data_IF_032735594671
#
_entry.id   IF_032735594671
#
_cell.length_a   1.000
_cell.length_b   1.000
_cell.length_c   1.000
_cell.angle_alpha   90.00
_cell.angle_beta   90.00
_cell.angle_gamma   90.00
#
_symmetry.space_group_name_H-M   'P 1'
#
loop_
_entity.id
_entity.type
_entity.pdbx_description
1 polymer ?
#
# COMPACT_ATOMS: atom_id res chain seq x y z
N UNK A 1 5.48 -25.93 4.22
CA UNK A 1 6.34 -25.52 3.07
C UNK A 1 5.38 -25.58 1.94
N UNK A 2 5.11 -24.48 1.37
CA UNK A 2 4.55 -24.45 -0.39
C UNK A 2 4.99 -23.99 -1.37
N UNK A 3 4.96 -24.55 -2.77
CA UNK A 3 5.72 -24.13 -3.54
C UNK A 3 4.57 -23.80 -4.69
N UNK A 4 4.32 -22.29 -5.03
CA UNK A 4 3.69 -21.77 -5.84
C UNK A 4 4.38 -22.00 -7.69
N UNK A 5 3.17 -22.44 -8.08
CA UNK A 5 3.43 -22.88 -9.57
C UNK A 5 2.30 -21.88 -10.36
N UNK A 6 2.32 -22.31 -11.87
CA UNK A 6 1.51 -20.70 -12.23
C UNK A 6 -0.15 -20.93 -11.81
N UNK A 7 -0.74 -22.55 -12.35
CA UNK A 7 -1.72 -22.89 -12.11
C UNK A 7 -1.86 -23.77 -10.41
N UNK A 8 -0.62 -24.50 -10.30
CA UNK A 8 -1.01 -25.18 -9.10
C UNK A 8 -0.29 -24.41 -8.06
N UNK A 9 -0.28 -24.93 -6.53
CA UNK A 9 0.52 -24.59 -5.74
C UNK A 9 0.98 -26.33 -5.52
N UNK A 10 1.90 -26.85 -4.68
CA UNK A 10 2.74 -28.38 -4.86
C UNK A 10 2.92 -27.87 -2.92
N UNK A 11 2.06 -28.73 -2.55
CA UNK A 11 2.45 -28.94 -0.61
C UNK A 11 2.61 -30.29 -0.64
N UNK A 12 4.65 -30.03 -0.55
CA UNK A 12 5.32 -31.42 -0.46
C UNK A 12 5.31 -32.22 0.54
N UNK A 13 4.94 -31.64 1.83
CA UNK A 13 4.50 -32.10 3.28
C UNK A 13 3.72 -32.53 3.44
N UNK A 14 2.35 -32.19 3.05
CA UNK A 14 0.97 -32.20 3.38
C UNK A 14 0.64 -33.11 1.92
N UNK A 15 -0.80 -33.91 2.56
CA UNK A 15 -1.76 -34.55 1.55
C UNK A 15 -3.11 -33.77 1.65
N UNK A 16 -2.80 -32.49 1.10
CA UNK A 16 -4.26 -31.55 0.80
C UNK A 16 -4.83 -31.47 -0.56
N UNK A 17 -5.69 -31.16 -0.91
CA UNK A 17 -6.17 -31.43 -2.53
C UNK A 17 -7.56 -30.53 -1.88
N UNK A 18 -7.30 -29.33 -3.20
CA UNK A 18 -7.99 -28.15 -2.94
C UNK A 18 -7.95 -27.36 -4.28
N UNK A 19 -9.49 -26.47 -4.76
CA UNK A 19 -9.82 -25.70 -5.35
C UNK A 19 -9.74 -24.65 -4.45
N UNK A 20 -9.09 -23.44 -5.57
CA UNK A 20 -8.97 -21.78 -4.84
C UNK A 20 -10.80 -21.74 -4.49
N UNK A 21 -11.36 -20.59 -3.43
CA UNK A 21 -12.49 -20.53 -2.94
C UNK A 21 -13.13 -19.63 -3.91
N UNK A 22 -11.85 -19.08 -4.63
CA UNK A 22 -12.75 -17.85 -5.62
C UNK A 22 -12.91 -18.20 -6.90
N UNK A 23 -13.00 -19.43 -7.13
CA UNK A 23 -13.67 -20.06 -8.54
C UNK A 23 -14.98 -20.27 -8.39
N UNK A 24 -15.93 -19.83 -8.42
CA UNK A 24 -16.95 -19.68 -7.45
C UNK A 24 -17.94 -20.59 -8.66
N UNK A 25 -17.79 -20.68 -9.86
CA UNK A 25 -18.87 -21.31 -10.85
C UNK A 25 -18.77 -22.93 -10.66
N UNK A 26 -19.87 -23.62 -10.60
CA UNK A 26 -19.50 -25.04 -10.23
C UNK A 26 -19.79 -26.26 -11.50
N UNK A 27 -19.73 -25.55 -12.55
CA UNK A 27 -19.45 -26.60 -13.57
C UNK A 27 -17.82 -26.37 -13.83
N UNK A 28 -17.38 -25.60 -13.59
CA UNK A 28 -15.49 -25.31 -13.83
C UNK A 28 -15.02 -25.71 -12.20
N UNK A 29 -15.42 -25.64 -11.65
CA UNK A 29 -15.21 -26.38 -10.20
C UNK A 29 -15.09 -28.20 -10.93
N UNK A 30 -15.68 -28.39 -10.90
CA UNK A 30 -16.55 -29.99 -11.16
C UNK A 30 -15.47 -30.19 -12.10
N UNK A 31 -14.81 -29.34 -13.45
CA UNK A 31 -13.72 -29.56 -14.45
C UNK A 31 -12.48 -29.92 -14.02
N UNK A 32 -12.29 -28.85 -13.20
CA UNK A 32 -10.86 -28.84 -12.28
C UNK A 32 -11.47 -29.94 -11.56
N UNK A 33 -11.75 -30.34 -10.46
CA UNK A 33 -11.83 -31.70 -9.82
C UNK A 33 -11.61 -32.71 -10.55
N UNK A 34 -11.91 -32.63 -11.36
CA UNK A 34 -11.96 -34.65 -12.39
C UNK A 34 -10.75 -34.10 -12.76
N UNK A 35 -10.30 -32.95 -13.16
CA UNK A 35 -8.35 -33.22 -13.61
C UNK A 35 -7.61 -33.42 -12.12
N UNK A 36 -7.53 -32.59 -11.34
CA UNK A 36 -6.89 -32.87 -10.25
C UNK A 36 -7.32 -34.64 -9.82
N UNK A 37 -8.06 -35.23 -9.94
CA UNK A 37 -8.14 -36.49 -9.72
C UNK A 37 -7.20 -37.87 -10.53
N UNK A 38 -6.82 -37.13 -11.51
CA UNK A 38 -6.29 -37.94 -12.79
C UNK A 38 -4.82 -37.74 -12.41
N UNK A 39 -4.51 -36.25 -11.85
CA UNK A 39 -3.00 -35.61 -11.92
C UNK A 39 -2.08 -36.68 -10.57
N UNK A 40 -0.93 -37.18 -11.43
CA UNK A 40 -0.13 -38.01 -11.18
C UNK A 40 0.98 -37.52 -9.78
N UNK A 41 0.38 -37.70 -8.33
CA UNK A 41 1.28 -37.15 -7.30
C UNK A 41 1.77 -38.09 -5.99
N UNK A 42 2.71 -37.94 -6.00
CA UNK A 42 3.46 -38.72 -4.79
C UNK A 42 2.28 -38.39 -3.17
N UNK A 43 2.41 -40.07 -2.79
CA UNK A 43 1.37 -40.03 -1.42
C UNK A 43 0.87 -39.06 -0.68
N UNK A 44 2.39 -38.57 -0.50
CA UNK A 44 2.75 -37.74 0.70
C UNK A 44 2.16 -36.64 0.67
N UNK A 45 2.22 -36.01 -0.70
CA UNK A 45 2.00 -34.51 -1.29
C UNK A 45 0.70 -34.24 -1.97
N UNK A 46 0.38 -32.72 -1.78
CA UNK A 46 -0.71 -32.16 -2.35
C UNK A 46 -0.95 -31.20 -2.82
N UNK A 47 -2.18 -30.74 -3.59
CA UNK A 47 -2.34 -29.91 -4.49
C UNK A 47 -3.14 -28.99 -4.51
N UNK A 48 -3.12 -27.40 -4.55
CA UNK A 48 -3.91 -26.82 -4.32
C UNK A 48 -4.46 -25.99 -5.78
N UNK A 49 -5.50 -26.05 -6.44
CA UNK A 49 -5.32 -25.15 -8.04
C UNK A 49 -5.62 -24.06 -7.86
N UNK A 50 -4.97 -23.04 -8.48
CA UNK A 50 -5.36 -21.57 -7.95
C UNK A 50 -5.88 -21.12 -8.93
N UNK A 51 -6.68 -19.45 -8.71
CA UNK A 51 -8.06 -19.33 -9.47
C UNK A 51 -7.07 -18.72 -11.09
N UNK A 52 -6.26 -18.51 -10.87
CA UNK A 52 -5.53 -18.63 -12.69
C UNK A 52 -5.66 -19.17 -13.46
N UNK A 53 -6.05 -21.06 -12.60
CA UNK A 53 -6.15 -22.44 -13.65
C UNK A 53 -7.49 -22.19 -14.42
N UNK A 54 -8.52 -21.44 -14.03
CA UNK A 54 -9.61 -21.11 -14.94
C UNK A 54 -9.36 -21.02 -16.18
N UNK A 55 -10.57 -22.33 -16.48
CA UNK A 55 -10.08 -22.55 -18.24
C UNK A 55 -9.05 -23.13 -18.81
N UNK A 56 -7.81 -23.33 -17.85
CA UNK A 56 -6.73 -24.05 -18.17
C UNK A 56 -6.71 -25.46 -18.72
N UNK A 57 -6.47 -25.64 -19.28
CA UNK A 57 -6.58 -27.34 -20.09
C UNK A 57 -5.14 -28.09 -19.16
N UNK A 58 -6.18 -29.67 -18.87
CA UNK A 58 -5.31 -30.59 -18.91
C UNK A 58 -4.08 -30.85 -18.78
N UNK A 59 -3.62 -30.43 -20.57
CA UNK A 59 -2.37 -30.38 -20.84
C UNK A 59 -1.58 -29.31 -19.88
N UNK A 60 -1.39 -28.16 -19.49
CA UNK A 60 -1.27 -27.36 -18.85
C UNK A 60 -1.18 -27.17 -17.48
N UNK A 61 -1.90 -28.06 -16.65
CA UNK A 61 -1.95 -28.65 -15.47
C UNK A 61 -1.18 -29.25 -14.92
N UNK A 62 -0.98 -30.37 -16.02
CA UNK A 62 0.41 -31.24 -15.99
C UNK A 62 1.89 -31.02 -16.38
N UNK A 63 2.11 -30.06 -16.73
CA UNK A 63 3.12 -29.27 -17.05
C UNK A 63 3.33 -28.61 -16.11
N UNK A 64 2.56 -27.95 -15.35
CA UNK A 64 2.92 -27.04 -14.06
C UNK A 64 3.24 -27.99 -13.40
N UNK A 65 2.43 -29.33 -13.00
CA UNK A 65 2.63 -30.40 -12.12
C UNK A 65 4.18 -30.62 -12.28
N UNK A 66 4.63 -31.11 -13.82
CA UNK A 66 5.86 -31.73 -13.94
C UNK A 66 6.88 -30.57 -12.91
N UNK A 67 6.77 -29.42 -13.10
CA UNK A 67 8.07 -28.37 -13.05
C UNK A 67 8.07 -28.05 -11.64
N UNK A 68 6.79 -28.28 -11.18
CA UNK A 68 6.63 -27.78 -9.51
C UNK A 68 7.47 -29.56 -8.88
N UNK A 69 7.59 -30.38 -9.44
CA UNK A 69 8.08 -32.11 -8.94
C UNK A 69 9.36 -31.83 -9.41
N UNK A 70 9.49 -30.99 -10.34
CA UNK A 70 10.91 -31.18 -10.48
C UNK A 70 12.30 -29.59 -9.55
N UNK A 71 11.18 -28.98 -9.62
CA UNK A 71 11.73 -28.19 -7.83
C UNK A 71 11.98 -28.54 -6.99
N UNK A 72 10.87 -29.59 -6.87
CA UNK A 72 10.88 -30.11 -5.04
C UNK A 72 11.87 -31.00 -5.19
N UNK A 73 12.30 -31.40 -6.17
CA UNK A 73 13.78 -32.57 -6.32
C UNK A 73 15.01 -31.91 -6.22
N UNK A 74 15.10 -30.80 -6.66
CA UNK A 74 16.09 -30.01 -6.56
C UNK A 74 16.53 -29.41 -5.19
N UNK A 75 15.09 -29.36 -4.44
CA UNK A 75 15.40 -28.44 -3.37
C UNK A 75 15.89 -29.46 -1.99
N UNK A 76 14.85 -30.38 -2.48
CA UNK A 76 14.82 -32.12 -1.08
C UNK A 76 16.36 -32.30 -1.75
N UNK A 77 17.14 -32.23 -2.70
CA UNK A 77 18.71 -32.80 -2.88
C UNK A 77 19.25 -31.66 -2.19
N UNK A 78 19.23 -30.38 -2.42
CA UNK A 78 20.19 -29.35 -2.26
C UNK A 78 20.02 -29.70 -0.75
N UNK A 79 18.57 -29.33 0.42
CA UNK A 79 19.14 -29.64 1.72
C UNK A 79 19.49 -30.85 2.17
N UNK A 80 19.83 -31.28 1.19
CA UNK A 80 20.87 -33.11 1.85
C UNK A 80 22.60 -32.74 1.66
N UNK A 81 22.60 -31.82 0.91
CA UNK A 81 24.18 -31.40 0.42
C UNK A 81 24.99 -30.43 1.80
N UNK A 82 24.44 -29.70 2.34
CA UNK A 82 25.67 -28.69 3.22
C UNK A 82 24.83 -28.95 4.53
N UNK A 83 25.60 -28.28 5.35
CA UNK A 83 25.21 -28.38 6.59
C UNK A 83 24.40 -26.99 6.50
N UNK A 84 23.78 -26.58 7.91
CA UNK A 84 22.82 -25.56 8.15
C UNK A 84 24.16 -24.60 8.92
N UNK A 85 23.12 -23.20 8.95
CA UNK A 85 22.70 -22.32 7.97
C UNK A 85 22.89 -21.85 6.70
N UNK A 86 22.10 -22.12 5.43
CA UNK A 86 22.35 -21.62 3.76
C UNK A 86 21.51 -21.82 3.21
N UNK A 87 21.63 -20.92 2.24
CA UNK A 87 20.21 -20.64 1.19
C UNK A 87 19.80 -21.83 0.53
N UNK A 88 18.38 -22.57 0.61
CA UNK A 88 18.43 -23.87 -0.64
C UNK A 88 17.72 -23.74 -1.40
N UNK A 89 17.28 -22.09 -1.55
CA UNK A 89 15.92 -21.96 -3.11
C UNK A 89 15.85 -20.37 -2.49
N UNK A 90 16.12 -19.66 -3.20
CA UNK A 90 15.53 -18.23 -3.61
C UNK A 90 14.30 -18.25 -4.50
N UNK A 91 13.00 -17.89 -3.87
CA UNK A 91 11.72 -17.85 -4.44
C UNK A 91 12.23 -16.70 -6.01
N UNK A 92 11.59 -16.71 -6.64
CA UNK A 92 11.65 -15.66 -8.00
C UNK A 92 10.70 -14.33 -7.39
N UNK A 93 12.07 -13.45 -8.08
CA UNK A 93 12.10 -12.09 -7.91
C UNK A 93 10.80 -11.59 -8.62
N UNK A 94 10.40 -10.20 -8.07
CA UNK A 94 9.53 -9.44 -8.56
C UNK A 94 8.85 -9.35 -9.94
N UNK A 95 9.50 -9.60 -11.01
CA UNK A 95 9.39 -9.32 -12.52
C UNK A 95 9.04 -11.22 -12.59
N UNK A 96 9.56 -12.30 -12.56
CA UNK A 96 9.05 -13.53 -12.56
C UNK A 96 8.04 -13.87 -11.57
N UNK A 97 7.71 -13.77 -10.76
CA UNK A 97 6.42 -13.68 -9.96
C UNK A 97 5.33 -12.47 -10.23
N UNK A 98 5.36 -11.71 -10.83
CA UNK A 98 4.37 -10.92 -11.90
C UNK A 98 3.92 -11.97 -12.50
N UNK A 99 5.02 -12.26 -13.70
CA UNK A 99 4.61 -12.70 -15.25
C UNK A 99 3.64 -14.06 -14.61
N UNK A 100 4.44 -14.98 -13.64
CA UNK A 100 3.95 -16.29 -12.81
C UNK A 100 2.31 -15.88 -12.43
N UNK A 101 2.33 -14.99 -12.05
CA UNK A 101 1.23 -14.21 -11.35
C UNK A 101 0.27 -13.93 -11.84
N UNK A 102 0.05 -13.16 -12.39
CA UNK A 102 -0.54 -11.94 -13.00
C UNK A 102 -1.28 -12.08 -14.37
N UNK A 103 0.29 -12.57 -14.91
CA UNK A 103 -0.01 -12.90 -16.87
C UNK A 103 -1.32 -13.65 -17.22
N UNK A 104 -2.38 -13.74 -18.03
CA UNK A 104 -3.46 -14.26 -18.74
C UNK A 104 -3.54 -14.23 -19.95
N UNK A 105 -4.12 -14.68 -20.65
CA UNK A 105 -4.99 -14.25 -22.14
C UNK A 105 -5.72 -13.24 -22.58
N UNK A 106 -5.84 -12.25 -21.65
CA UNK A 106 -6.29 -10.82 -21.64
C UNK A 106 -4.84 -9.40 -22.02
N UNK A 107 -3.94 -10.41 -21.58
CA UNK A 107 -2.74 -9.26 -21.90
C UNK A 107 -2.11 -9.46 -23.05
N UNK A 108 -2.10 -8.63 -23.86
CA UNK A 108 -1.32 -8.78 -25.00
C UNK A 108 0.05 -8.87 -25.47
N UNK A 109 0.59 -8.34 -24.14
CA UNK A 109 2.33 -8.41 -24.65
C UNK A 109 2.40 -7.77 -23.59
N UNK A 110 3.98 -8.27 -22.93
CA UNK A 110 5.06 -8.15 -22.12
C UNK A 110 5.92 -7.06 -22.56
N UNK A 111 5.71 -5.81 -22.33
CA UNK A 111 7.11 -4.95 -23.25
C UNK A 111 8.32 -4.50 -22.05
N UNK A 112 9.16 -5.27 -22.60
CA UNK A 112 10.24 -4.84 -21.94
C UNK A 112 12.06 -4.48 -22.64
N UNK A 113 12.38 -3.15 -21.43
CA UNK A 113 13.30 -2.11 -22.22
C UNK A 113 14.84 -2.66 -21.84
N UNK A 114 14.59 -3.36 -20.77
CA UNK A 114 15.94 -3.70 -20.68
C UNK A 114 16.64 -5.41 -21.34
N UNK A 115 17.73 -5.35 -22.34
CA UNK A 115 18.31 -6.09 -22.32
C UNK A 115 18.63 -7.54 -22.00
N UNK A 116 18.61 -7.52 -20.73
CA UNK A 116 19.16 -8.51 -19.62
C UNK A 116 17.76 -9.00 -19.19
N UNK A 117 17.12 -8.15 -18.82
CA UNK A 117 15.84 -8.64 -17.97
C UNK A 117 14.59 -9.43 -19.33
N UNK A 118 14.96 -8.62 -20.66
CA UNK A 118 14.35 -9.16 -21.73
C UNK A 118 14.42 -11.02 -22.09
N UNK A 119 15.97 -11.34 -21.64
CA UNK A 119 16.41 -12.38 -22.41
C UNK A 119 16.08 -13.36 -20.97
N UNK A 120 16.09 -13.11 -19.67
CA UNK A 120 15.80 -14.04 -18.44
C UNK A 120 13.84 -14.06 -18.48
N UNK A 121 13.10 -13.18 -18.90
CA UNK A 121 11.68 -13.56 -19.00
C UNK A 121 11.56 -14.05 -20.18
N UNK A 122 11.79 -13.86 -21.58
CA UNK A 122 11.69 -14.77 -22.55
C UNK A 122 12.09 -15.86 -21.90
N UNK A 123 13.48 -16.47 -21.58
CA UNK A 123 13.46 -17.97 -21.19
C UNK A 123 12.54 -18.56 -20.47
N UNK A 124 12.06 -17.56 -19.24
CA UNK A 124 11.13 -18.31 -18.61
C UNK A 124 9.22 -18.33 -18.87
N UNK A 125 8.99 -17.51 -19.43
CA UNK A 125 8.02 -17.61 -20.06
C UNK A 125 8.29 -18.90 -21.54
N UNK A 126 9.25 -18.73 -21.97
CA UNK A 126 8.99 -20.18 -23.22
C UNK A 126 9.11 -21.73 -21.94
N UNK A 127 9.47 -21.42 -20.88
CA UNK A 127 10.02 -22.56 -20.32
C UNK A 127 8.34 -22.96 -19.42
N UNK A 128 7.86 -21.86 -19.25
CA UNK A 128 6.75 -22.10 -18.34
C UNK A 128 5.42 -22.08 -19.07
N UNK A 129 5.43 -21.35 -20.09
CA UNK A 129 4.27 -20.54 -20.78
C UNK A 129 4.53 -20.56 -22.37
N UNK A 130 5.17 -21.60 -22.81
CA UNK A 130 5.12 -21.33 -24.26
C UNK A 130 4.68 -21.21 -25.08
N UNK A 131 3.01 -21.05 -25.26
CA UNK A 131 2.12 -20.71 -26.06
C UNK A 131 2.07 -19.30 -26.50
N UNK A 132 2.31 -18.58 -25.18
CA UNK A 132 3.02 -16.90 -25.44
C UNK A 132 3.69 -16.40 -25.39
N UNK A 133 4.99 -16.79 -25.87
CA UNK A 133 6.21 -16.54 -25.60
C UNK A 133 6.42 -15.32 -26.71
N UNK A 134 5.68 -14.95 -27.88
CA UNK A 134 5.67 -14.39 -28.79
C UNK A 134 5.50 -13.04 -28.19
N UNK A 135 4.47 -12.85 -27.06
CA UNK A 135 3.78 -11.81 -26.63
C UNK A 135 5.21 -11.26 -25.72
N UNK A 136 6.14 -11.31 -25.57
CA UNK A 136 7.25 -11.05 -24.88
C UNK A 136 7.67 -10.29 -25.44
N UNK A 137 7.55 -8.67 -26.10
CA UNK A 137 8.55 -8.34 -26.69
C UNK A 137 9.84 -7.20 -25.96
N UNK A 138 11.00 -6.80 -26.83
CA UNK A 138 11.97 -6.05 -26.60
C UNK A 138 11.52 -4.57 -27.04
N UNK A 139 11.28 -3.85 -25.90
CA UNK A 139 11.05 -1.94 -26.58
C UNK A 139 12.53 -1.44 -26.67
N UNK A 140 12.70 -1.00 -28.35
CA UNK A 140 13.58 -0.32 -28.81
C UNK A 140 13.55 0.83 -28.79
N UNK A 141 12.71 1.90 -28.50
CA UNK A 141 12.78 2.97 -28.87
C UNK A 141 13.19 3.80 -27.84
N UNK A 142 14.00 4.98 -28.49
CA UNK A 142 14.58 6.00 -27.59
C UNK A 142 14.12 6.58 -26.35
N UNK A 143 12.95 6.49 -26.61
CA UNK A 143 12.08 7.59 -25.58
C UNK A 143 11.71 6.71 -24.52
N UNK A 144 11.39 6.74 -22.83
CA UNK A 144 11.35 5.53 -22.22
C UNK A 144 10.05 4.85 -22.01
N UNK A 145 9.98 3.74 -21.72
CA UNK A 145 8.72 3.27 -21.78
C UNK A 145 7.66 3.42 -21.35
N UNK A 146 7.65 3.80 -20.23
CA UNK A 146 6.44 4.52 -19.05
C UNK A 146 6.31 5.74 -19.40
N UNK A 147 7.29 6.96 -20.11
CA UNK A 147 6.66 8.27 -20.72
C UNK A 147 5.89 7.88 -22.02
N UNK A 148 6.31 6.98 -22.80
CA UNK A 148 5.53 6.78 -24.24
C UNK A 148 3.89 6.36 -23.43
N UNK A 149 3.93 5.51 -22.46
CA UNK A 149 2.95 4.82 -22.14
C UNK A 149 1.81 5.45 -21.12
N UNK A 150 2.59 6.85 -21.37
CA UNK A 150 1.45 7.74 -20.19
C UNK A 150 1.47 7.28 -19.04
N UNK A 151 2.53 6.63 -18.46
CA UNK A 151 2.20 5.94 -16.94
C UNK A 151 3.03 6.70 -16.16
N UNK A 152 4.04 7.30 -16.17
CA UNK A 152 5.02 7.99 -15.50
C UNK A 152 4.04 9.57 -14.52
N UNK A 153 3.33 9.90 -15.48
CA UNK A 153 2.27 10.86 -14.84
C UNK A 153 1.00 9.75 -13.91
N UNK A 154 0.94 8.97 -14.14
CA UNK A 154 0.01 7.69 -13.16
C UNK A 154 0.82 7.33 -11.88
N UNK A 155 1.95 7.18 -11.98
CA UNK A 155 3.19 6.78 -10.94
C UNK A 155 2.60 8.64 -9.63
N UNK A 156 3.27 9.01 -10.63
CA UNK A 156 3.32 11.02 -9.80
C UNK A 156 2.06 11.09 -9.07
N UNK A 157 1.00 10.44 -9.76
CA UNK A 157 -0.27 10.72 -9.25
C UNK A 157 -0.49 9.50 -7.90
N UNK A 158 0.21 8.50 -7.83
CA UNK A 158 0.06 7.22 -6.64
C UNK A 158 0.33 8.11 -5.26
N UNK A 159 1.73 9.28 -5.41
CA UNK A 159 2.13 9.84 -4.20
C UNK A 159 0.94 10.95 -3.74
N UNK A 160 0.25 11.40 -4.13
CA UNK A 160 -0.51 12.29 -4.11
C UNK A 160 -1.76 11.69 -2.90
N UNK A 161 -2.00 12.91 -2.02
CA UNK A 161 -2.95 12.31 -1.16
C UNK A 161 -4.19 11.94 -2.19
N UNK A 162 -5.28 13.45 -2.85
CA UNK A 162 -6.06 13.41 -3.00
C UNK A 162 -5.76 12.80 -5.11
N UNK A 163 -6.77 12.31 -5.18
CA UNK A 163 -7.14 11.61 -7.03
C UNK A 163 -8.42 12.14 -7.53
N UNK A 164 -8.27 13.04 -8.34
CA UNK A 164 -9.36 13.51 -8.87
C UNK A 164 -9.83 12.41 -10.17
N UNK A 165 -10.76 12.38 -9.79
CA UNK A 165 -12.06 11.90 -11.22
C UNK A 165 -12.40 12.31 -12.33
N UNK A 166 -12.85 11.71 -13.74
CA UNK A 166 -13.59 12.30 -14.63
C UNK A 166 -14.12 13.21 -14.55
N UNK A 167 -15.22 13.14 -13.56
CA UNK A 167 -16.53 14.27 -13.13
C UNK A 167 -15.33 15.42 -12.90
N UNK A 168 -14.74 15.34 -12.40
CA UNK A 168 -13.69 16.39 -11.58
C UNK A 168 -14.24 16.87 -9.57
N UNK A 169 -14.88 15.61 -9.74
CA UNK A 169 -14.49 14.85 -7.82
C UNK A 169 -13.79 14.43 -7.84
N UNK A 170 -13.67 14.17 -6.41
CA UNK A 170 -12.11 13.79 -5.80
C UNK A 170 -12.35 13.25 -4.84
N UNK A 171 -11.21 11.87 -4.49
CA UNK A 171 -11.29 11.22 -3.41
C UNK A 171 -9.44 11.68 -2.48
N UNK A 172 -9.84 11.58 -0.78
CA UNK A 172 -8.77 12.15 -0.16
C UNK A 172 -8.41 10.45 0.26
N UNK A 173 -6.96 10.11 0.68
CA UNK A 173 -6.82 8.96 1.16
C UNK A 173 -5.83 9.42 2.22
N UNK A 174 -6.21 9.43 3.20
CA UNK A 174 -5.10 9.43 4.28
C UNK A 174 -5.13 8.20 5.07
N UNK A 175 -3.40 7.85 4.94
CA UNK A 175 -3.32 6.61 6.26
C UNK A 175 -3.31 6.73 7.92
N UNK A 176 -3.59 6.72 8.59
CA UNK A 176 -3.51 6.83 10.16
C UNK A 176 -2.39 6.05 10.40
N UNK A 177 -2.28 5.47 12.13
CA UNK A 177 -1.41 4.49 12.60
C UNK A 177 -1.92 3.27 12.17
N UNK A 178 -3.34 3.01 12.86
CA UNK A 178 -3.90 1.98 12.70
C UNK A 178 -4.97 1.39 11.29
N UNK A 179 -5.69 2.54 10.60
CA UNK A 179 -6.41 2.77 9.39
C UNK A 179 -6.19 3.33 8.46
N UNK A 180 -6.73 3.65 7.44
CA UNK A 180 -6.48 3.84 6.26
C UNK A 180 -8.33 4.60 6.16
N UNK A 181 -8.57 6.08 6.04
CA UNK A 181 -9.42 6.91 5.84
C UNK A 181 -9.68 7.71 4.62
N UNK A 182 -10.43 7.02 3.36
CA UNK A 182 -10.95 7.58 2.40
C UNK A 182 -12.06 8.42 2.22
N UNK A 183 -11.98 9.55 1.79
CA UNK A 183 -12.81 10.76 1.94
C UNK A 183 -13.18 10.97 0.82
N UNK A 184 -14.45 11.53 0.05
CA UNK A 184 -14.92 11.27 -1.45
C UNK A 184 -15.60 12.77 -1.22
N UNK A 185 -14.99 13.57 -2.47
CA UNK A 185 -15.79 14.99 -2.34
C UNK A 185 -16.56 14.96 -4.09
N UNK A 186 -17.63 15.75 -4.39
CA UNK A 186 -17.82 15.56 -5.48
C UNK A 186 -17.13 17.26 -6.27
N UNK A 187 -16.48 17.88 -5.45
CA UNK A 187 -15.50 18.56 -6.17
C UNK A 187 -16.22 19.65 -7.53
N UNK A 188 -15.95 20.07 -8.42
CA UNK A 188 -16.95 21.25 -9.33
C UNK A 188 -17.80 20.24 -10.57
N UNK A 189 -17.99 19.12 -10.06
CA UNK A 189 -19.16 18.62 -10.67
C UNK A 189 -20.98 18.55 -10.40
N UNK A 190 -21.27 18.83 -11.42
CA UNK A 190 -22.35 20.03 -11.91
C UNK A 190 -23.20 19.46 -13.29
N UNK A 191 -24.00 17.95 -12.99
CA UNK A 191 -24.64 18.27 -14.68
C UNK A 191 -25.93 18.51 -13.95
N UNK A 192 -26.47 19.62 -15.20
CA UNK A 192 -28.04 20.22 -15.45
C UNK A 192 -28.55 19.23 -15.39
N UNK A 193 -29.92 19.18 -14.91
CA UNK A 193 -31.15 18.72 -14.84
C UNK A 193 -31.06 16.71 -14.52
N UNK A 194 -30.36 16.96 -13.48
CA UNK A 194 -29.92 15.22 -12.56
C UNK A 194 -30.20 15.72 -11.09
N UNK A 195 -30.81 15.10 -10.20
CA UNK A 195 -31.38 15.36 -9.05
C UNK A 195 -30.03 15.21 -8.15
N UNK A 196 -29.87 15.97 -6.97
CA UNK A 196 -28.37 16.17 -6.06
C UNK A 196 -28.25 14.89 -5.65
N UNK A 197 -29.38 13.84 -5.39
CA UNK A 197 -29.44 12.16 -4.92
C UNK A 197 -28.87 11.47 -6.01
N UNK A 198 -29.26 11.86 -7.02
CA UNK A 198 -28.63 10.78 -8.69
C UNK A 198 -26.88 11.23 -8.46
N UNK A 199 -26.83 12.69 -8.19
CA UNK A 199 -25.64 13.15 -8.71
C UNK A 199 -24.30 12.21 -7.42
N UNK A 200 -24.86 12.42 -5.93
CA UNK A 200 -24.07 11.94 -5.37
C UNK A 200 -24.17 10.19 -5.22
N UNK A 201 -24.72 9.76 -6.11
CA UNK A 201 -24.69 7.98 -6.26
C UNK A 201 -24.24 7.98 -7.56
N UNK A 202 -23.93 8.95 -8.60
CA UNK A 202 -23.14 8.96 -9.75
C UNK A 202 -21.75 9.02 -9.50
N UNK A 203 -21.38 10.02 -8.66
CA UNK A 203 -19.37 10.19 -7.66
C UNK A 203 -19.58 9.21 -6.97
N UNK A 204 -19.96 8.53 -6.04
CA UNK A 204 -19.63 7.37 -5.01
C UNK A 204 -19.22 6.29 -6.00
N UNK A 205 -20.30 6.05 -7.03
CA UNK A 205 -20.17 5.20 -8.08
C UNK A 205 -18.54 5.08 -8.77
N UNK A 206 -18.84 6.41 -9.29
CA UNK A 206 -17.01 6.10 -9.91
C UNK A 206 -15.95 6.33 -8.75
N UNK A 207 -16.45 7.01 -8.05
CA UNK A 207 -15.32 7.12 -6.54
C UNK A 207 -15.35 5.34 -6.21
N UNK A 208 -15.50 4.79 -6.22
CA UNK A 208 -15.62 3.50 -5.61
C UNK A 208 -14.87 2.82 -6.24
N UNK A 209 -14.61 2.74 -7.99
CA UNK A 209 -13.66 2.08 -9.06
C UNK A 209 -12.74 2.63 -8.84
N UNK A 210 -12.46 4.00 -8.96
CA UNK A 210 -11.27 4.36 -8.03
C UNK A 210 -10.67 4.09 -6.90
N UNK A 211 -11.34 4.05 -5.84
CA UNK A 211 -10.72 3.87 -4.91
C UNK A 211 -10.16 1.85 -5.14
N UNK A 212 -11.16 1.35 -5.50
CA UNK A 212 -10.97 0.06 -5.69
C UNK A 212 -8.94 -0.29 -6.40
N UNK A 213 -9.42 0.48 -7.33
CA UNK A 213 -7.76 0.90 -8.52
C UNK A 213 -6.47 1.33 -7.29
N UNK A 214 -7.02 2.57 -6.55
CA UNK A 214 -5.88 2.73 -5.74
C UNK A 214 -5.16 2.00 -4.49
N UNK A 215 -6.32 1.15 -4.00
CA UNK A 215 -5.65 0.29 -2.50
C UNK A 215 -5.33 -0.80 -3.48
N UNK A 216 -5.13 -1.34 -4.75
CA UNK A 216 -4.08 -2.01 -5.47
C UNK A 216 -2.88 -1.32 -5.49
N UNK A 217 -3.31 -0.24 -6.45
CA UNK A 217 -2.00 0.70 -6.79
C UNK A 217 -0.66 1.35 -5.72
N UNK A 218 -1.56 1.45 -4.39
CA UNK A 218 -0.93 1.51 -3.40
C UNK A 218 -0.44 0.57 -2.08
N UNK A 219 -1.12 -0.79 -2.43
CA UNK A 219 -0.93 -1.70 -1.92
C UNK A 219 -1.50 -1.21 -0.07
N UNK A 220 -2.74 -0.44 -0.09
CA UNK A 220 -3.65 -0.22 1.19
C UNK A 220 -3.82 -1.55 1.74
N UNK A 221 -3.62 -1.91 2.89
CA UNK A 221 -3.83 -3.00 3.44
C UNK A 221 -4.42 -2.88 4.63
N UNK A 222 -4.48 -3.97 5.81
CA UNK A 222 -5.67 -3.48 6.98
C UNK A 222 -6.51 -2.81 6.84
N UNK A 223 -7.47 -2.10 8.15
CA UNK A 223 -8.59 -1.76 8.02
C UNK A 223 -8.73 -0.18 7.12
N UNK A 224 -9.54 0.07 5.92
CA UNK A 224 -10.06 0.77 5.57
C UNK A 224 -11.65 1.14 5.64
N UNK A 225 -11.77 2.76 5.75
CA UNK A 225 -12.81 3.13 6.79
C UNK A 225 -13.11 4.53 4.96
N UNK A 226 -14.42 4.18 4.21
CA UNK A 226 -14.58 5.14 3.77
C UNK A 226 -15.66 6.22 3.49
N UNK A 227 -15.76 7.18 3.78
CA UNK A 227 -16.99 8.19 3.89
C UNK A 227 -17.10 8.55 2.65
N UNK A 228 -18.57 8.04 2.13
CA UNK A 228 -19.34 8.47 0.57
C UNK A 228 -20.08 9.53 0.57
N UNK A 229 -20.36 10.60 -0.19
CA UNK A 229 -21.31 11.78 -0.63
C UNK A 229 -22.28 11.01 0.47
N UNK A 230 -23.19 11.54 1.17
CA UNK A 230 -24.46 11.31 1.48
C UNK A 230 -25.68 10.92 0.45
N UNK A 231 -26.31 9.58 0.34
CA UNK A 231 -27.15 9.47 -0.27
C UNK A 231 -28.71 8.97 0.69
N UNK A 232 -29.60 9.20 0.67
CA UNK A 232 -31.29 9.39 0.84
C UNK A 232 -31.40 7.95 0.63
N UNK A 233 -31.59 6.94 -0.19
CA UNK A 233 -32.35 5.97 -0.88
C UNK A 233 -31.77 4.69 -0.45
N UNK A 234 -32.23 3.89 -0.12
CA UNK A 234 -31.80 2.61 0.72
C UNK A 234 -31.34 1.59 -0.50
N UNK A 235 -31.68 1.98 -2.21
CA UNK A 235 -31.80 1.31 -3.17
C UNK A 235 -30.35 2.14 -3.92
N UNK A 236 -30.05 3.33 -4.05
CA UNK A 236 -28.36 3.91 -4.32
C UNK A 236 -26.97 3.03 -3.12
N UNK A 237 -27.90 3.27 -1.60
CA UNK A 237 -26.09 2.64 -1.32
C UNK A 237 -26.23 0.93 -1.22
N UNK A 238 -27.13 0.40 -1.46
CA UNK A 238 -27.17 -1.12 -2.20
C UNK A 238 -26.43 -1.40 -3.17
N UNK A 239 -26.51 -0.03 -4.18
CA UNK A 239 -25.88 -0.39 -5.79
C UNK A 239 -24.65 -0.19 -5.23
N UNK A 240 -24.63 0.90 -4.81
CA UNK A 240 -22.78 1.74 -4.30
C UNK A 240 -22.43 0.76 -3.84
N UNK A 241 -22.57 -0.29 -2.85
CA UNK A 241 -21.82 -1.19 -2.13
C UNK A 241 -21.61 -2.93 -3.33
N UNK A 242 -22.68 -2.92 -4.06
CA UNK A 242 -22.87 -4.01 -5.21
C UNK A 242 -21.33 -3.19 -6.33
N UNK A 243 -21.66 -1.93 -6.72
CA UNK A 243 -20.22 -1.44 -7.33
C UNK A 243 -18.91 -1.58 -7.14
N UNK A 244 -18.87 -1.23 -5.60
CA UNK A 244 -17.76 -1.47 -5.17
C UNK A 244 -17.02 -3.01 -5.18
N UNK A 245 -17.97 -3.73 -4.42
CA UNK A 245 -17.47 -5.16 -4.59
C UNK A 245 -17.29 -5.96 -6.04
N UNK A 246 -18.04 -5.64 -6.77
CA UNK A 246 -17.60 -5.16 -8.72
C UNK A 246 -16.29 -4.96 -8.83
N UNK A 247 -15.68 -3.75 -8.11
CA UNK A 247 -14.43 -2.85 -8.40
C UNK A 247 -13.62 -4.07 -7.85
N UNK A 248 -13.79 -4.50 -6.44
CA UNK A 248 -12.74 -5.19 -5.75
C UNK A 248 -12.69 -6.65 -6.53
N UNK A 249 -13.68 -7.46 -7.19
CA UNK A 249 -13.36 -8.42 -7.33
C UNK A 249 -12.37 -9.00 -8.41
N UNK A 250 -11.49 -8.19 -9.29
CA UNK A 250 -10.44 -8.17 -9.62
C UNK A 250 -9.04 -8.13 -8.80
N UNK A 251 -9.05 -7.83 -6.93
CA UNK A 251 -8.09 -7.59 -6.84
C UNK A 251 -7.50 -9.16 -6.35
N UNK A 252 -6.43 -9.54 -5.79
CA UNK A 252 -6.05 -10.72 -5.16
C UNK A 252 -5.64 -11.08 -3.66
N UNK A 253 -5.61 -9.40 -3.05
CA UNK A 253 -5.65 -9.40 -1.75
C UNK A 253 -7.29 -10.11 -1.24
N UNK A 254 -6.90 -10.75 -0.33
CA UNK A 254 -8.43 -11.14 0.69
C UNK A 254 -9.22 -9.86 0.67
N UNK A 255 -10.24 -9.41 0.46
CA UNK A 255 -11.21 -8.37 0.78
C UNK A 255 -12.32 -8.65 1.44
N UNK A 256 -12.89 -7.65 2.31
CA UNK A 256 -13.81 -8.25 2.79
C UNK A 256 -14.67 -7.22 3.66
N UNK A 257 -15.99 -6.75 3.27
CA UNK A 257 -16.68 -5.49 3.14
C UNK A 257 -17.72 -6.05 4.09
N UNK A 258 -17.61 -5.11 5.46
CA UNK A 258 -18.57 -5.55 6.47
C UNK A 258 -19.79 -4.40 6.24
N UNK A 259 -19.97 -3.61 5.53
CA UNK A 259 -21.29 -2.83 5.05
C UNK A 259 -21.28 -1.48 5.14
N UNK A 260 -22.64 -0.78 4.84
CA UNK A 260 -22.50 0.80 5.23
C UNK A 260 -23.08 0.64 6.57
N UNK A 261 -22.30 1.50 7.86
CA UNK A 261 -22.20 1.24 9.35
C UNK A 261 -23.54 2.93 9.34
N UNK A 262 -23.80 2.51 10.55
CA UNK A 262 -24.90 4.03 10.95
C UNK A 262 -24.91 5.03 10.72
N UNK A 263 -23.55 5.55 10.63
CA UNK A 263 -22.52 6.63 10.50
C UNK A 263 -22.37 7.13 8.63
N UNK A 264 -22.75 6.27 7.59
CA UNK A 264 -22.91 6.32 6.39
C UNK A 264 -21.35 5.91 5.86
N UNK A 265 -20.65 5.82 6.76
CA UNK A 265 -19.10 4.87 6.38
C UNK A 265 -19.38 3.40 6.18
N UNK A 266 -18.44 3.41 5.22
CA UNK A 266 -18.27 2.16 4.33
C UNK A 266 -17.32 1.62 5.05
N UNK A 267 -17.14 -0.17 5.82
CA UNK A 267 -15.89 -0.11 6.75
C UNK A 267 -15.40 -1.70 5.82
N UNK A 268 -14.07 -1.59 5.50
CA UNK A 268 -13.46 -3.31 4.82
C UNK A 268 -12.68 -3.43 5.30
N UNK A 269 -12.18 -4.73 5.34
CA UNK A 269 -10.63 -5.28 5.14
C UNK A 269 -10.21 -5.26 3.77
N UNK A 270 -8.34 -5.13 3.82
CA UNK A 270 -8.46 -5.69 3.06
C UNK A 270 -6.28 -6.44 3.25
N UNK A 271 -6.56 -7.68 2.90
CA UNK A 271 -4.88 -8.44 3.19
C UNK A 271 -3.80 -7.60 2.80
N UNK A 272 -2.94 -7.60 3.65
CA UNK A 272 -1.39 -6.92 3.12
C UNK A 272 -0.69 -7.97 2.72
N UNK A 273 -0.37 -7.47 1.62
CA UNK A 273 0.50 -8.49 0.64
C UNK A 273 1.93 -7.97 0.68
N UNK A 274 2.24 -6.66 0.74
CA UNK A 274 3.45 -6.11 0.57
C UNK A 274 3.62 -5.09 1.34
N UNK A 275 5.10 -4.20 2.01
CA UNK A 275 5.06 -3.15 1.93
C UNK A 275 3.97 -2.14 1.13
N UNK A 276 3.51 -0.65 2.21
CA UNK A 276 2.95 -0.23 1.54
C UNK A 276 3.71 1.00 0.33
N UNK A 277 3.48 1.71 -0.88
CA UNK A 277 4.25 2.11 -1.69
C UNK A 277 4.80 3.21 -0.51
N UNK A 278 4.14 4.03 0.21
CA UNK A 278 4.17 5.26 1.36
C UNK A 278 5.45 4.83 2.39
N UNK A 279 5.53 3.51 2.67
CA UNK A 279 6.26 3.27 3.25
C UNK A 279 7.60 2.40 3.32
N UNK A 280 7.31 2.41 1.50
CA UNK A 280 9.10 2.03 0.59
C UNK A 280 9.44 3.23 0.41
N UNK A 281 8.74 4.54 -0.14
CA UNK A 281 9.17 5.59 -0.84
C UNK A 281 9.26 6.81 0.61
N UNK A 282 8.53 7.08 1.40
CA UNK A 282 8.70 7.80 2.23
C UNK A 282 9.58 7.53 3.50
N UNK A 283 9.96 8.17 4.54
CA UNK A 283 10.64 8.41 5.82
C UNK A 283 10.07 9.54 6.37
N UNK A 284 10.02 9.41 8.01
CA UNK A 284 9.12 10.03 8.36
C UNK A 284 9.88 10.87 8.58
N UNK A 285 8.84 12.37 8.87
CA UNK A 285 9.15 13.77 8.69
C UNK A 285 9.89 13.80 9.87
N UNK A 286 11.19 14.01 9.59
CA UNK A 286 12.18 13.84 11.10
C UNK A 286 12.13 15.68 12.20
N UNK A 287 11.80 16.39 11.47
CA UNK A 287 10.94 17.74 12.19
C UNK A 287 9.63 17.52 12.91
N UNK A 288 8.59 16.88 12.42
CA UNK A 288 7.50 16.94 12.93
C UNK A 288 6.80 15.46 13.65
N UNK A 289 7.42 14.52 12.89
CA UNK A 289 7.63 12.93 13.36
C UNK A 289 6.31 12.60 12.89
N UNK A 290 5.86 12.96 11.57
CA UNK A 290 4.32 12.67 11.16
C UNK A 290 3.20 13.49 11.78
N UNK A 291 3.35 14.81 12.47
CA UNK A 291 2.77 15.33 13.21
C UNK A 291 1.75 16.27 12.02
N UNK A 292 2.50 16.72 11.05
CA UNK A 292 2.12 17.49 10.27
C UNK A 292 2.06 18.66 10.37
N UNK A 293 2.45 19.02 11.83
CA UNK A 293 2.42 20.33 12.71
C UNK A 293 3.23 20.41 13.84
N UNK A 294 3.81 21.55 14.35
CA UNK A 294 4.64 22.10 15.54
C UNK A 294 3.81 22.93 16.13
N UNK A 295 3.71 23.12 17.18
CA UNK A 295 3.63 24.23 18.21
C UNK A 295 4.48 25.49 18.03
N UNK A 296 3.83 26.19 17.95
CA UNK A 296 4.05 27.71 17.25
C UNK A 296 5.24 28.22 18.54
N UNK A 297 5.84 29.73 18.09
CA UNK A 297 7.22 30.00 18.71
C UNK A 297 7.25 30.74 19.84
N UNK A 298 5.67 31.35 19.74
CA UNK A 298 5.23 31.60 21.21
C UNK A 298 4.38 30.36 22.17
N UNK A 299 4.03 29.54 21.94
CA UNK A 299 3.66 28.05 22.81
C UNK A 299 4.92 27.69 23.04
N UNK A 300 6.05 27.81 22.52
CA UNK A 300 7.33 27.39 23.16
C UNK A 300 7.99 28.49 23.84
N UNK A 301 7.97 29.46 23.60
CA UNK A 301 8.50 30.65 24.44
C UNK A 301 7.90 30.53 26.37
N UNK A 302 6.71 30.45 26.28
CA UNK A 302 5.77 30.34 27.08
C UNK A 302 6.43 29.08 27.91
N UNK A 303 6.77 27.76 27.17
CA UNK A 303 7.19 26.68 27.98
C UNK A 303 7.92 26.45 28.43
N UNK A 304 9.02 27.55 27.51
CA UNK A 304 10.76 27.61 28.06
C UNK A 304 10.70 28.27 29.16
N UNK A 305 9.41 29.76 29.32
CA UNK A 305 10.02 30.74 30.65
C UNK A 305 9.08 29.63 31.87
N UNK A 306 8.33 28.63 31.64
CA UNK A 306 7.70 28.04 33.04
C UNK A 306 9.09 27.16 33.18
N UNK A 307 9.69 26.17 32.24
CA UNK A 307 10.99 25.09 33.23
C UNK A 307 12.26 26.08 33.25
N UNK A 308 12.41 27.50 32.61
CA UNK A 308 13.32 28.52 33.42
C UNK A 308 12.87 28.51 35.14
N UNK A 309 11.78 29.15 35.15
CA UNK A 309 11.49 29.20 36.29
C UNK A 309 11.42 28.00 37.29
N UNK A 310 11.12 26.82 36.92
CA UNK A 310 11.41 25.70 37.37
C UNK A 310 12.47 25.30 38.28
N UNK A 311 13.61 25.64 37.14
CA UNK A 311 14.87 25.41 37.27
C UNK A 311 15.33 26.86 38.31
N UNK A 312 15.05 27.87 38.20
CA UNK A 312 15.59 28.47 38.99
C UNK A 312 15.16 28.67 40.56
N UNK A 313 13.85 27.90 40.43
CA UNK A 313 13.28 27.61 41.52
C UNK A 313 14.20 26.39 42.32
N UNK A 314 14.66 25.70 41.80
CA UNK A 314 15.36 24.50 42.07
C UNK A 314 17.02 24.43 42.28
N UNK A 315 17.43 25.71 41.61
CA UNK A 315 18.59 25.66 41.39
C UNK A 315 19.10 27.43 42.15
N UNK A 316 20.45 27.33 43.02
CA UNK A 316 20.99 28.86 42.71
C UNK A 316 21.63 29.65 41.98
N UNK A 317 21.05 29.42 40.73
CA UNK A 317 22.02 30.23 39.56
C UNK A 317 22.40 31.46 39.65
N UNK A 318 23.17 32.04 39.47
CA UNK A 318 23.34 33.23 39.14
C UNK A 318 23.03 33.90 37.47
N UNK A 319 23.39 33.08 36.74
CA UNK A 319 22.86 32.67 35.81
C UNK A 319 22.45 32.25 34.62
N UNK A 320 21.76 31.93 33.82
CA UNK A 320 21.38 30.73 33.04
C UNK A 320 21.63 31.54 31.13
N UNK A 321 21.92 30.39 30.64
CA UNK A 321 20.94 30.94 29.15
C UNK A 321 20.59 29.78 28.51
N UNK A 322 19.42 30.40 27.64
CA UNK A 322 18.02 29.63 27.24
C UNK A 322 18.61 29.42 26.14
N UNK A 323 18.79 28.83 25.60
CA UNK A 323 19.17 28.08 23.89
C UNK A 323 17.88 27.66 23.00
N UNK A 324 17.69 28.37 22.22
CA UNK A 324 16.26 28.19 21.64
C UNK A 324 16.92 28.05 19.78
N UNK A 325 15.66 27.73 19.59
CA UNK A 325 15.45 28.20 17.74
C UNK A 325 15.51 29.83 17.09
N UNK A 326 15.72 30.68 16.51
CA UNK A 326 15.79 31.86 15.88
C UNK A 326 14.44 32.52 16.34
N UNK A 327 13.08 31.49 15.91
CA UNK A 327 12.07 31.98 16.17
C UNK A 327 11.22 32.41 17.61
N UNK A 328 11.62 31.18 18.05
CA UNK A 328 11.26 31.72 19.90
C UNK A 328 12.34 32.43 20.16
N UNK A 329 13.46 32.92 19.72
CA UNK A 329 14.12 33.84 20.81
C UNK A 329 13.68 35.03 20.10
N UNK A 330 13.09 35.36 19.03
CA UNK A 330 12.31 36.55 18.84
C UNK A 330 11.00 36.56 19.48
N UNK A 331 10.54 35.68 20.07
CA UNK A 331 9.16 35.66 20.74
C UNK A 331 9.30 35.86 22.17
N UNK A 332 10.49 35.64 22.51
CA UNK A 332 11.17 35.56 24.37
C UNK A 332 11.57 36.96 24.05
N UNK A 333 12.49 37.85 22.99
CA UNK A 333 13.12 38.97 23.45
C UNK A 333 11.75 40.03 22.72
N UNK A 334 10.96 39.78 21.98
CA UNK A 334 9.71 40.92 21.76
C UNK A 334 8.92 40.92 22.88
N UNK A 335 7.64 39.70 22.39
CA UNK A 335 6.31 39.60 23.25
C UNK A 335 6.41 39.42 24.72
N UNK A 336 7.65 38.09 24.78
CA UNK A 336 7.23 37.91 26.08
C UNK A 336 8.41 38.64 27.38
N UNK A 337 9.10 39.88 26.44
CA UNK A 337 10.32 40.50 27.11
C UNK A 337 10.39 40.73 28.74
N UNK A 338 9.07 41.79 28.78
CA UNK A 338 8.93 42.03 30.13
C UNK A 338 8.63 40.83 31.02
N UNK A 339 8.26 39.95 31.07
CA UNK A 339 7.47 38.26 31.41
C UNK A 339 9.10 37.95 31.74
N UNK A 340 10.28 38.11 31.24
CA UNK A 340 11.32 37.13 31.01
C UNK A 340 12.44 37.86 32.35
N UNK A 341 12.17 39.05 32.02
CA UNK A 341 12.63 39.98 32.99
C UNK A 341 12.34 39.81 34.37
N UNK A 342 11.03 39.60 34.41
CA UNK A 342 10.73 40.11 35.21
C UNK A 342 10.79 38.51 36.43
N UNK A 343 10.92 37.27 35.76
CA UNK A 343 11.56 36.05 36.12
C UNK A 343 12.73 36.25 36.96
N UNK A 344 13.83 37.20 35.56
CA UNK A 344 15.35 37.09 36.17
C UNK A 344 15.35 37.87 37.86
N UNK A 345 14.50 38.95 37.85
CA UNK A 345 14.38 39.92 38.98
C UNK A 345 13.94 38.88 40.23
N UNK A 346 12.93 38.36 40.03
CA UNK A 346 12.22 37.70 41.07
C UNK A 346 13.59 36.90 41.65
N UNK A 347 14.23 35.50 40.81
CA UNK A 347 14.97 35.24 41.12
C UNK A 347 16.39 35.65 41.49
N UNK A 348 16.51 36.66 41.09
CA UNK A 348 18.01 37.41 41.00
C UNK A 348 19.33 36.70 40.37
N UNK A 349 18.52 35.93 39.33
CA UNK A 349 19.65 35.51 38.61
C UNK A 349 19.48 36.25 36.88
N UNK A 350 20.62 36.15 36.04
CA UNK A 350 20.55 37.09 34.67
C UNK A 350 20.37 36.43 33.87
N UNK A 351 19.27 36.33 33.00
CA UNK A 351 18.76 35.40 31.73
C UNK A 351 19.30 35.96 30.63
N UNK A 352 20.03 34.90 29.52
CA UNK A 352 20.49 35.15 28.52
C UNK A 352 19.51 34.58 27.31
N UNK A 353 19.34 34.95 26.72
CA UNK A 353 18.74 34.28 25.39
C UNK A 353 19.51 34.30 24.16
N UNK A 354 19.84 32.43 23.90
CA UNK A 354 21.11 32.13 21.96
C UNK A 354 20.01 32.00 21.81
N UNK A 355 20.08 32.23 20.13
CA UNK A 355 19.61 31.93 19.30
C UNK A 355 20.23 31.09 18.18
N UNK A 356 19.47 29.49 18.45
CA UNK A 356 20.49 28.70 17.44
C UNK A 356 19.44 28.28 16.34
N UNK A 357 19.90 28.67 14.68
CA UNK A 357 19.18 28.32 13.78
C UNK A 357 18.99 26.65 12.73
N UNK A 358 20.13 26.01 14.06
CA UNK A 358 19.77 24.37 13.75
C UNK A 358 19.17 23.86 14.61
N UNK A 359 18.68 24.71 15.37
CA UNK A 359 17.31 23.98 16.52
C UNK A 359 16.13 23.37 16.05
N UNK A 360 15.41 22.45 16.51
CA UNK A 360 14.01 22.55 15.89
C UNK A 360 13.55 23.40 16.66
N UNK A 361 12.37 23.77 16.33
CA UNK A 361 11.35 24.88 16.98
C UNK A 361 10.95 24.49 18.34
N UNK A 362 10.70 23.33 18.83
CA UNK A 362 10.57 22.92 19.94
C UNK A 362 11.54 22.71 20.57
N UNK A 363 12.68 22.51 20.43
CA UNK A 363 14.41 22.32 21.07
C UNK A 363 14.08 23.78 22.27
N UNK A 364 14.41 23.22 23.44
CA UNK A 364 15.03 24.32 24.52
C UNK A 364 15.90 23.72 25.54
N UNK A 365 16.77 24.47 25.39
CA UNK A 365 18.23 24.06 26.22
C UNK A 365 18.83 25.29 27.36
N UNK A 366 18.83 24.26 28.36
CA UNK A 366 18.87 25.16 29.87
C UNK A 366 20.58 25.10 30.38
N UNK A 367 21.34 26.12 30.17
CA UNK A 367 22.85 25.79 30.54
C UNK A 367 22.93 26.90 32.08
#
# INVERSE_FOLDING_TARGET
MSIPGRYLVLMPYERHFGISKRIDDAAERKRLRSILGVLKVPNHMGLIIRTVAWGATDKELHRDLALLLRLWDRIDKASKRRNAPFLIYEDYDIVLRMIRDYFNEEIGCILIDSKEEFKRVFRFVKDYMGRVVNTVLFYRDKTPLFEKKGIEDEIERLYSTKVFLKSGAYVVIEPTEGLTVIDVNSGKFRKKNISQEEMAFSVNCESAREIARQLRLRDVGGIVVIDYIDMMEDRHRRELINCFKSALASDRAKTDILGLSKLGLIQMTRERTHRTLESISYKNCPYCQGKGKVKSAFSIALSAMRDLKNHLANNKTRKVTLEVNVDVAASLNNENFQTLRNIGRRFGARIEVKSNDLFHIEKVVLT
#
